data_IF_279048214151
#
_entry.id   IF_279048214151
#
_cell.length_a   1.000
_cell.length_b   1.000
_cell.length_c   1.000
_cell.angle_alpha   90.00
_cell.angle_beta   90.00
_cell.angle_gamma   90.00
#
_symmetry.space_group_name_H-M   'P 1'
#
loop_
_entity.id
_entity.type
_entity.pdbx_description
1 polymer ?
#
# COMPACT_ATOMS: atom_id res chain seq x y z
N UNK A 1 1.81 -10.83 -38.97
CA UNK A 1 2.00 -11.98 -38.23
C UNK A 1 0.64 -12.86 -37.99
N UNK A 2 0.52 -14.39 -38.10
CA UNK A 2 -0.76 -14.95 -37.71
C UNK A 2 0.19 -15.41 -36.03
N UNK A 3 -0.68 -15.37 -35.41
CA UNK A 3 -0.36 -16.04 -33.63
C UNK A 3 -1.73 -16.38 -33.23
N UNK A 4 -1.72 -17.72 -32.71
CA UNK A 4 -2.36 -18.09 -31.69
C UNK A 4 -2.73 -17.38 -30.54
N UNK A 5 -3.44 -16.77 -30.41
CA UNK A 5 -3.54 -16.29 -28.39
C UNK A 5 -4.74 -16.50 -27.76
N UNK A 6 -4.49 -16.80 -26.62
CA UNK A 6 -5.66 -17.65 -25.57
C UNK A 6 -6.67 -16.77 -25.97
N UNK A 7 -7.63 -17.96 -25.68
CA UNK A 7 -9.44 -17.24 -26.23
C UNK A 7 -10.10 -17.67 -25.01
N UNK A 8 -10.47 -16.24 -24.52
CA UNK A 8 -11.30 -16.14 -22.85
C UNK A 8 -12.34 -16.17 -23.32
N UNK A 9 -13.31 -16.96 -24.32
CA UNK A 9 -14.33 -16.44 -24.70
C UNK A 9 -15.23 -17.62 -24.26
N UNK A 10 -16.04 -17.70 -23.21
CA UNK A 10 -16.84 -18.30 -22.67
C UNK A 10 -17.96 -19.43 -23.49
N UNK A 11 -17.51 -20.71 -23.63
CA UNK A 11 -18.32 -21.47 -24.37
C UNK A 11 -19.71 -21.95 -24.53
N UNK A 12 -20.12 -21.64 -23.22
CA UNK A 12 -21.50 -22.08 -22.58
C UNK A 12 -22.37 -20.68 -23.22
N UNK A 13 -23.52 -20.72 -23.80
CA UNK A 13 -24.14 -20.21 -23.29
C UNK A 13 -25.14 -20.59 -21.74
N UNK A 14 -25.96 -19.23 -21.61
CA UNK A 14 -26.31 -19.33 -20.45
C UNK A 14 -27.41 -20.70 -20.35
N UNK A 15 -27.41 -21.44 -20.21
CA UNK A 15 -28.53 -22.66 -20.54
C UNK A 15 -29.47 -22.77 -18.79
N UNK A 16 -30.75 -21.69 -19.94
CA UNK A 16 -31.21 -21.72 -19.12
C UNK A 16 -32.59 -23.14 -18.71
N UNK A 17 -32.22 -23.82 -18.02
CA UNK A 17 -33.28 -24.99 -17.86
C UNK A 17 -34.99 -24.53 -17.11
N UNK A 18 -35.62 -24.69 -18.15
CA UNK A 18 -37.20 -24.21 -18.21
C UNK A 18 -37.35 -25.03 -16.91
N UNK A 19 -38.25 -23.90 -15.68
CA UNK A 19 -38.82 -25.04 -14.41
C UNK A 19 -38.28 -24.56 -13.20
N UNK A 20 -37.01 -24.54 -13.30
CA UNK A 20 -36.39 -24.18 -11.91
C UNK A 20 -35.30 -22.73 -12.02
N UNK A 21 -36.33 -21.73 -11.14
CA UNK A 21 -35.47 -20.36 -10.95
C UNK A 21 -34.29 -20.68 -9.84
N UNK A 22 -33.54 -20.33 -10.00
CA UNK A 22 -32.00 -20.15 -9.05
C UNK A 22 -30.74 -21.28 -9.38
N UNK A 23 -30.68 -22.11 -10.37
CA UNK A 23 -29.52 -22.84 -10.38
C UNK A 23 -28.07 -22.51 -10.55
N UNK A 24 -28.49 -21.05 -11.34
CA UNK A 24 -27.78 -20.44 -11.85
C UNK A 24 -25.81 -19.62 -11.56
N UNK A 25 -25.87 -20.01 -10.21
CA UNK A 25 -24.63 -19.83 -9.38
C UNK A 25 -23.89 -20.33 -9.34
N UNK A 26 -23.97 -21.83 -9.94
CA UNK A 26 -22.94 -23.47 -9.69
C UNK A 26 -22.32 -23.06 -10.76
N UNK A 27 -22.48 -23.06 -12.34
CA UNK A 27 -21.73 -23.67 -13.27
C UNK A 27 -21.20 -22.74 -13.65
N UNK A 28 -20.49 -21.27 -13.14
CA UNK A 28 -19.85 -20.40 -13.73
C UNK A 28 -17.95 -20.88 -12.61
N UNK A 29 -18.27 -21.47 -11.57
CA UNK A 29 -17.09 -21.91 -11.00
C UNK A 29 -16.76 -23.28 -11.42
N UNK A 30 -17.29 -24.07 -12.18
CA UNK A 30 -17.04 -25.17 -12.86
C UNK A 30 -16.50 -25.11 -14.36
N UNK A 31 -16.95 -23.87 -15.06
CA UNK A 31 -16.39 -23.49 -16.41
C UNK A 31 -15.18 -23.51 -16.18
N UNK A 32 -14.22 -21.88 -15.58
CA UNK A 32 -13.31 -21.98 -15.16
C UNK A 32 -12.29 -22.79 -14.78
N UNK A 33 -12.80 -23.95 -14.42
CA UNK A 33 -11.83 -25.52 -13.68
C UNK A 33 -11.95 -26.12 -14.26
N UNK A 34 -12.91 -26.01 -15.41
CA UNK A 34 -12.62 -26.77 -16.46
C UNK A 34 -12.14 -26.86 -17.63
N UNK A 35 -12.00 -25.18 -17.75
CA UNK A 35 -11.04 -25.12 -18.76
C UNK A 35 -9.52 -24.95 -18.66
N UNK A 36 -9.05 -25.31 -17.49
CA UNK A 36 -7.89 -25.36 -16.95
C UNK A 36 -7.33 -26.46 -17.10
N UNK A 37 -7.82 -27.52 -17.35
CA UNK A 37 -7.90 -28.78 -17.35
C UNK A 37 -7.88 -30.20 -18.88
N UNK A 38 -8.30 -28.76 -19.69
CA UNK A 38 -8.45 -29.26 -21.64
C UNK A 38 -7.20 -28.69 -21.95
N UNK A 39 -6.75 -27.78 -21.69
CA UNK A 39 -5.87 -26.88 -22.16
C UNK A 39 -6.23 -25.63 -22.84
N UNK A 40 -5.10 -24.33 -22.83
CA UNK A 40 -5.91 -23.13 -23.13
C UNK A 40 -6.42 -23.07 -24.42
N UNK A 41 -7.16 -22.97 -24.66
CA UNK A 41 -8.01 -22.69 -26.00
C UNK A 41 -7.39 -21.54 -26.44
N UNK A 42 -6.65 -21.59 -27.88
CA UNK A 42 -6.38 -20.61 -28.52
C UNK A 42 -7.01 -20.13 -29.92
N UNK A 43 -6.97 -18.99 -30.37
CA UNK A 43 -7.77 -18.74 -31.34
C UNK A 43 -6.81 -17.79 -32.91
N UNK A 44 -6.63 -18.29 -34.07
CA UNK A 44 -5.30 -17.81 -34.47
C UNK A 44 -6.13 -16.31 -35.04
N UNK A 45 -5.19 -15.39 -34.68
CA UNK A 45 -5.31 -13.70 -34.98
C UNK A 45 -4.38 -13.21 -35.63
N UNK A 46 -4.39 -12.53 -36.77
CA UNK A 46 -3.98 -11.33 -37.71
C UNK A 46 -3.44 -10.50 -36.59
N UNK A 47 -2.37 -10.18 -36.32
CA UNK A 47 -1.52 -9.17 -35.39
C UNK A 47 -0.71 -8.44 -36.26
N UNK A 48 0.27 -6.79 -36.33
CA UNK A 48 1.24 -6.42 -36.31
C UNK A 48 2.30 -7.10 -35.94
N UNK A 49 3.76 -7.03 -36.41
CA UNK A 49 4.89 -7.36 -35.45
C UNK A 49 4.89 -6.71 -33.81
N UNK A 50 4.84 -5.45 -34.01
CA UNK A 50 4.57 -4.90 -32.63
C UNK A 50 3.98 -5.39 -31.73
N UNK A 51 2.63 -5.40 -31.70
CA UNK A 51 1.47 -6.14 -30.85
C UNK A 51 1.69 -7.29 -30.67
N UNK A 52 1.90 -8.53 -31.51
CA UNK A 52 2.52 -9.81 -31.51
C UNK A 52 3.36 -10.02 -30.52
N UNK A 53 4.67 -9.14 -30.81
CA UNK A 53 5.68 -8.62 -29.68
C UNK A 53 5.17 -8.87 -28.40
N UNK A 54 4.39 -7.92 -27.90
CA UNK A 54 4.16 -7.59 -26.85
C UNK A 54 2.80 -8.46 -26.05
N UNK A 55 2.17 -9.31 -27.04
CA UNK A 55 0.96 -10.19 -26.71
C UNK A 55 2.27 -11.93 -25.90
N UNK A 56 3.34 -12.21 -26.82
CA UNK A 56 4.13 -12.74 -26.92
C UNK A 56 5.08 -12.89 -25.46
N UNK A 57 5.67 -11.49 -25.49
CA UNK A 57 6.44 -11.47 -24.36
C UNK A 57 5.89 -11.73 -22.87
N UNK A 58 4.15 -11.20 -22.33
CA UNK A 58 3.74 -11.26 -21.62
C UNK A 58 3.36 -12.99 -21.32
N UNK A 59 2.90 -13.68 -22.28
CA UNK A 59 2.79 -15.16 -22.51
C UNK A 59 4.06 -15.86 -22.05
N UNK A 60 4.74 -15.76 -22.44
CA UNK A 60 6.11 -16.50 -22.08
C UNK A 60 6.86 -16.09 -20.45
N UNK A 61 6.30 -14.65 -20.07
CA UNK A 61 6.75 -14.03 -18.82
C UNK A 61 5.78 -14.92 -17.86
N UNK A 62 4.70 -15.14 -18.28
CA UNK A 62 3.48 -15.88 -16.93
C UNK A 62 3.94 -17.42 -17.25
N UNK A 63 4.83 -18.20 -18.25
CA UNK A 63 5.22 -19.42 -17.92
C UNK A 63 6.37 -19.22 -17.20
N UNK A 64 7.50 -18.32 -16.85
CA UNK A 64 8.30 -18.61 -16.36
C UNK A 64 8.24 -18.31 -14.33
N UNK A 65 6.79 -17.55 -14.11
CA UNK A 65 6.63 -17.26 -12.77
C UNK A 65 6.23 -19.13 -12.35
N UNK A 66 7.23 -19.53 -11.63
CA UNK A 66 6.57 -20.00 -10.15
C UNK A 66 5.64 -19.83 -9.01
N UNK A 67 4.64 -19.54 -9.13
CA UNK A 67 3.48 -18.62 -7.94
C UNK A 67 3.70 -19.60 -6.66
N UNK A 68 3.88 -20.71 -6.52
CA UNK A 68 4.07 -21.28 -5.12
C UNK A 68 5.80 -20.73 -5.01
N UNK A 69 6.71 -20.42 -5.50
CA UNK A 69 8.25 -19.77 -4.67
C UNK A 69 7.61 -18.29 -4.99
N UNK A 70 7.02 -17.69 -5.18
CA UNK A 70 7.03 -16.08 -4.93
C UNK A 70 6.23 -16.18 -4.40
N UNK A 71 4.93 -17.29 -3.85
CA UNK A 71 4.06 -16.99 -2.48
C UNK A 71 5.02 -17.07 -1.16
N UNK A 72 5.90 -17.59 -1.03
CA UNK A 72 6.82 -18.36 -0.06
C UNK A 72 8.07 -17.54 -0.09
N UNK A 73 8.16 -16.72 -0.82
CA UNK A 73 9.61 -15.75 -1.23
C UNK A 73 8.46 -14.50 -0.37
N UNK A 74 7.69 -13.82 -0.83
CA UNK A 74 6.88 -13.01 -0.68
C UNK A 74 6.66 -12.90 1.06
N UNK A 75 6.00 -14.02 1.16
CA UNK A 75 6.01 -14.31 3.17
C UNK A 75 7.05 -14.15 3.85
N UNK A 76 7.90 -15.06 3.43
CA UNK A 76 9.20 -14.98 4.21
C UNK A 76 10.20 -13.14 4.19
N UNK A 77 9.74 -12.58 2.72
CA UNK A 77 9.86 -11.31 3.22
C UNK A 77 9.34 -10.05 4.10
N UNK A 78 7.84 -10.61 4.24
CA UNK A 78 6.82 -9.74 4.98
C UNK A 78 7.52 -10.43 6.49
N UNK A 79 7.53 -11.96 7.25
CA UNK A 79 7.77 -12.28 8.28
C UNK A 79 8.73 -11.62 8.80
N UNK A 80 10.22 -11.63 7.75
CA UNK A 80 11.35 -11.13 8.10
C UNK A 80 12.07 -9.61 7.80
N UNK A 81 11.26 -9.02 7.31
CA UNK A 81 11.38 -8.03 6.77
C UNK A 81 10.19 -6.67 7.10
N UNK A 82 9.09 -7.39 7.31
CA UNK A 82 7.87 -6.35 7.14
C UNK A 82 8.13 -5.20 7.99
N UNK A 83 7.65 -4.45 7.37
CA UNK A 83 7.23 -2.66 8.29
C UNK A 83 5.90 -2.49 8.33
N UNK A 84 5.33 -2.16 9.30
CA UNK A 84 4.35 -1.44 9.75
C UNK A 84 4.26 -0.08 9.95
N UNK A 85 3.96 1.09 9.54
CA UNK A 85 3.56 2.15 10.04
C UNK A 85 2.28 2.87 10.47
N UNK A 86 2.38 2.95 11.61
CA UNK A 86 0.54 3.65 12.47
C UNK A 86 0.88 5.00 12.45
N UNK A 87 0.07 5.57 12.05
CA UNK A 87 -0.10 7.03 12.22
C UNK A 87 -0.73 7.40 13.40
N UNK A 88 -0.98 8.63 13.59
CA UNK A 88 -1.90 9.44 14.46
C UNK A 88 -2.22 8.52 15.92
N UNK A 89 -1.37 7.75 16.25
CA UNK A 89 -1.65 6.70 17.65
C UNK A 89 -2.14 7.37 18.72
N UNK A 90 -1.28 8.46 18.65
CA UNK A 90 -2.19 9.61 19.90
C UNK A 90 -3.26 9.85 19.92
N UNK A 91 -4.37 9.54 18.88
CA UNK A 91 -5.79 9.88 19.17
C UNK A 91 -6.75 8.72 19.39
N UNK A 92 -5.60 7.56 19.68
CA UNK A 92 -6.30 6.37 20.31
C UNK A 92 -5.74 5.94 22.25
N UNK A 93 -4.77 7.14 22.78
CA UNK A 93 -4.54 7.41 23.77
C UNK A 93 -5.80 7.68 24.43
N UNK A 94 -6.38 6.84 25.92
CA UNK A 94 -7.25 7.79 26.38
C UNK A 94 -6.96 8.24 27.56
N UNK A 95 -7.24 9.42 27.88
CA UNK A 95 -6.90 10.44 28.95
C UNK A 95 -6.83 9.79 30.24
N UNK A 96 -5.81 10.27 30.86
CA UNK A 96 -6.07 10.01 32.30
C UNK A 96 -6.49 10.32 33.31
N UNK A 97 -6.85 11.81 33.37
CA UNK A 97 -7.67 12.90 33.87
C UNK A 97 -8.70 13.86 33.65
N UNK A 98 -9.24 12.84 33.42
CA UNK A 98 -11.09 12.93 32.89
C UNK A 98 -11.98 11.73 33.99
N UNK A 99 -13.60 12.22 33.91
CA UNK A 99 -14.42 11.19 33.83
C UNK A 99 -14.23 10.28 32.78
N UNK A 100 -14.02 8.71 32.68
CA UNK A 100 -14.50 8.30 31.21
C UNK A 100 -15.43 8.25 30.15
N UNK A 101 -15.68 9.32 29.34
CA UNK A 101 -16.57 9.14 28.48
C UNK A 101 -16.49 7.80 27.54
N UNK A 102 -18.23 7.69 27.42
CA UNK A 102 -18.06 6.58 26.28
C UNK A 102 -17.64 6.28 25.13
N UNK A 103 -16.86 7.61 25.01
CA UNK A 103 -16.44 7.27 23.76
C UNK A 103 -14.66 6.46 23.53
N UNK A 104 -14.21 6.32 25.12
CA UNK A 104 -12.60 5.93 25.93
C UNK A 104 -12.97 4.56 25.27
N UNK A 105 -14.38 3.89 25.60
CA UNK A 105 -14.22 1.76 25.91
C UNK A 105 -13.84 2.54 24.22
N UNK A 106 -13.89 2.83 23.07
CA UNK A 106 -13.64 2.62 21.74
C UNK A 106 -12.10 2.92 21.04
N UNK A 107 -11.83 3.78 21.58
CA UNK A 107 -10.22 3.83 21.88
C UNK A 107 -9.38 2.60 22.03
N UNK A 108 -9.58 2.44 23.63
CA UNK A 108 -8.70 1.60 23.77
C UNK A 108 -8.98 -0.16 23.40
N UNK A 109 -10.18 -0.08 22.88
CA UNK A 109 -10.68 -1.23 22.00
C UNK A 109 -9.75 -1.76 20.92
N UNK A 110 -9.27 -0.68 20.18
CA UNK A 110 -8.20 -0.15 18.94
C UNK A 110 -7.22 -0.15 19.58
N UNK A 111 -6.65 -0.07 20.76
CA UNK A 111 -5.60 -0.73 21.30
C UNK A 111 -5.66 -2.17 21.35
N UNK A 112 -6.36 -2.70 22.31
CA UNK A 112 -6.42 -3.99 22.68
C UNK A 112 -6.20 -5.13 21.40
N UNK A 113 -6.67 -3.93 20.22
CA UNK A 113 -7.18 -5.14 18.81
C UNK A 113 -5.55 -5.00 18.74
N UNK A 114 -4.81 -3.94 18.46
CA UNK A 114 -3.47 -3.99 17.71
C UNK A 114 -2.06 -4.82 18.87
N UNK A 115 -2.32 -5.27 19.71
CA UNK A 115 -1.74 -5.70 20.82
C UNK A 115 -1.17 -7.19 19.47
N UNK A 116 -2.39 -8.33 19.44
CA UNK A 116 -1.86 -9.22 18.93
C UNK A 116 -0.86 -9.04 17.50
N UNK A 117 -1.21 -8.25 17.16
CA UNK A 117 -0.35 -7.99 15.89
C UNK A 117 1.15 -7.72 16.20
N UNK A 118 1.49 -6.64 17.45
CA UNK A 118 2.78 -5.91 17.89
C UNK A 118 3.22 -7.23 18.46
N UNK A 119 2.99 -8.09 19.01
CA UNK A 119 3.13 -8.68 20.13
C UNK A 119 3.78 -10.11 19.52
N UNK A 120 3.16 -10.60 18.16
CA UNK A 120 2.96 -11.83 17.53
C UNK A 120 1.75 -12.78 17.95
N UNK A 121 1.82 -12.37 16.40
CA UNK A 121 0.42 -13.40 16.01
C UNK A 121 0.16 -14.46 14.43
N UNK A 122 -0.19 -15.26 14.32
CA UNK A 122 -0.32 -15.70 12.91
C UNK A 122 -1.68 -15.44 12.08
N UNK A 123 -1.73 -14.65 11.16
CA UNK A 123 -2.56 -13.87 10.09
C UNK A 123 -3.07 -14.64 8.72
N UNK A 124 -4.43 -15.37 8.98
CA UNK A 124 -4.41 -16.10 7.28
C UNK A 124 -4.64 -14.77 6.45
N UNK A 125 -3.77 -14.97 5.34
CA UNK A 125 -3.77 -14.30 3.90
C UNK A 125 -4.59 -14.93 2.96
N UNK A 126 -5.11 -14.43 2.06
CA UNK A 126 -4.77 -15.02 0.80
C UNK A 126 -3.69 -15.97 -0.22
N UNK A 127 -2.83 -15.52 0.61
CA UNK A 127 -1.62 -16.07 0.03
C UNK A 127 -0.78 -17.36 1.06
N UNK A 128 -1.80 -17.67 2.15
CA UNK A 128 -1.40 -18.20 3.40
C UNK A 128 -1.41 -17.83 4.67
N UNK A 129 -0.87 -18.45 5.35
CA UNK A 129 -0.68 -18.14 7.15
C UNK A 129 0.42 -17.05 6.89
N UNK A 130 0.46 -15.88 7.70
CA UNK A 130 1.87 -15.10 7.93
C UNK A 130 1.91 -14.95 9.36
N UNK A 131 3.34 -14.95 10.14
CA UNK A 131 3.84 -14.66 11.84
C UNK A 131 4.17 -12.79 11.29
N UNK A 132 4.08 -12.39 12.70
CA UNK A 132 3.89 -11.19 12.87
C UNK A 132 5.20 -10.65 13.30
N UNK A 133 5.59 -11.82 14.32
CA UNK A 133 6.84 -11.78 15.37
C UNK A 133 8.16 -10.97 15.55
N UNK A 134 8.55 -11.06 14.00
CA UNK A 134 9.41 -10.35 13.66
C UNK A 134 9.39 -8.41 12.59
N UNK A 135 7.86 -8.31 12.77
CA UNK A 135 7.69 -7.11 12.17
C UNK A 135 7.98 -5.78 12.61
N UNK A 136 8.66 -5.04 12.24
CA UNK A 136 9.10 -4.02 12.84
C UNK A 136 7.81 -2.84 12.79
N UNK A 137 7.48 -2.54 13.67
CA UNK A 137 6.18 -1.17 13.60
C UNK A 137 7.03 -0.65 14.55
N UNK A 138 6.38 0.43 13.38
CA UNK A 138 7.03 2.30 13.93
C UNK A 138 5.48 2.98 14.01
N UNK A 139 5.34 3.43 15.33
CA UNK A 139 4.06 4.81 15.75
C UNK A 139 4.27 6.15 15.69
N UNK A 140 3.66 6.71 14.93
CA UNK A 140 3.74 8.06 15.00
C UNK A 140 2.17 8.93 15.63
N UNK A 141 2.47 9.82 16.21
CA UNK A 141 1.77 10.59 16.87
C UNK A 141 2.14 11.97 17.12
N UNK A 142 1.45 12.93 16.96
CA UNK A 142 1.92 14.67 17.98
C UNK A 142 1.68 14.97 19.39
N UNK A 143 0.99 13.68 20.10
CA UNK A 143 0.71 13.98 21.23
C UNK A 143 0.53 15.09 21.81
N UNK A 144 -0.09 16.07 21.38
CA UNK A 144 -0.32 17.33 21.52
C UNK A 144 -1.74 17.85 22.96
N UNK A 145 -2.27 16.39 22.79
CA UNK A 145 -3.43 16.31 23.65
C UNK A 145 -3.81 15.32 24.74
N UNK A 146 -2.90 14.02 24.49
CA UNK A 146 -2.13 13.23 25.13
C UNK A 146 -1.04 13.01 25.46
N UNK A 147 -0.67 12.30 25.84
CA UNK A 147 0.94 11.17 26.60
C UNK A 147 0.85 9.95 25.76
N UNK A 148 2.46 9.18 25.58
CA UNK A 148 3.03 8.21 25.28
C UNK A 148 2.13 7.32 26.75
N UNK A 149 2.15 7.53 27.73
CA UNK A 149 2.12 7.31 29.27
C UNK A 149 0.44 6.92 29.34
N UNK A 150 -0.49 7.73 28.08
CA UNK A 150 -1.57 7.12 28.25
C UNK A 150 -2.36 6.35 27.65
N UNK A 151 -1.20 5.49 26.62
CA UNK A 151 -1.29 4.10 25.76
C UNK A 151 -1.39 3.08 27.00
N UNK A 152 -2.06 2.15 26.30
CA UNK A 152 -2.02 1.26 27.24
C UNK A 152 -0.72 0.65 27.56
N UNK A 153 -0.51 -0.03 29.57
CA UNK A 153 0.89 -0.47 29.45
C UNK A 153 1.98 -1.62 28.77
N UNK A 154 0.57 -2.46 28.42
CA UNK A 154 0.83 -3.53 27.36
C UNK A 154 1.88 -3.23 26.04
N UNK A 155 1.27 -2.05 25.86
CA UNK A 155 1.13 -1.17 24.24
C UNK A 155 2.64 -0.17 24.47
N UNK A 156 2.91 -0.02 25.49
CA UNK A 156 3.78 0.68 25.89
C UNK A 156 5.02 -0.36 26.01
N UNK A 157 5.16 -1.44 26.35
CA UNK A 157 6.24 -2.30 26.54
C UNK A 157 6.90 -2.99 25.59
N UNK A 158 5.80 -2.66 24.48
CA UNK A 158 6.33 -3.35 23.25
C UNK A 158 6.75 -1.97 21.93
N UNK A 159 6.59 -0.56 22.56
CA UNK A 159 7.14 0.42 21.97
C UNK A 159 8.42 1.25 22.74
N UNK A 160 9.40 0.69 22.89
CA UNK A 160 10.89 0.85 23.94
C UNK A 160 11.35 2.06 23.35
N UNK A 161 11.54 2.04 22.00
CA UNK A 161 12.37 2.93 21.42
C UNK A 161 11.50 4.28 21.15
N UNK A 162 12.06 5.44 21.65
CA UNK A 162 10.59 6.54 21.52
C UNK A 162 11.96 7.95 20.95
N UNK A 163 11.53 8.35 20.27
CA UNK A 163 12.17 9.39 19.33
C UNK A 163 11.16 10.45 19.34
N UNK A 164 11.64 11.57 19.18
CA UNK A 164 10.76 13.02 19.36
C UNK A 164 11.46 13.49 18.26
N UNK A 165 10.86 14.41 17.01
CA UNK A 165 11.62 14.95 15.96
C UNK A 165 11.54 16.57 15.55
N UNK A 166 12.43 17.28 15.57
CA UNK A 166 12.03 18.87 15.95
C UNK A 166 11.55 19.15 14.60
N UNK A 167 10.59 19.91 15.09
CA UNK A 167 10.08 21.20 13.96
C UNK A 167 10.67 21.82 12.74
N UNK A 168 10.03 21.58 11.71
CA UNK A 168 10.70 22.30 10.66
C UNK A 168 11.27 23.47 10.58
N UNK A 169 12.34 24.11 10.38
CA UNK A 169 12.83 25.70 9.87
C UNK A 169 12.31 25.80 8.74
N UNK A 170 12.73 27.08 8.10
CA UNK A 170 12.75 27.97 6.97
C UNK A 170 13.68 27.50 6.19
N UNK A 171 14.77 27.36 7.02
CA UNK A 171 16.07 27.13 6.60
C UNK A 171 16.09 25.40 5.96
N UNK A 172 14.80 24.47 6.71
CA UNK A 172 14.51 23.16 6.71
C UNK A 172 14.29 22.93 5.68
N UNK A 173 12.72 23.78 4.95
CA UNK A 173 12.25 23.95 3.84
C UNK A 173 12.83 24.13 2.70
N UNK A 174 14.12 24.99 2.26
CA UNK A 174 15.02 25.57 1.60
C UNK A 174 15.79 24.00 1.05
N UNK A 175 16.31 23.34 2.32
CA UNK A 175 16.68 22.10 2.07
C UNK A 175 16.23 20.70 0.85
N UNK A 176 14.87 21.07 1.53
CA UNK A 176 13.96 20.04 1.07
C UNK A 176 13.81 19.84 -0.39
N UNK A 177 13.42 21.48 -0.46
CA UNK A 177 13.05 21.74 -1.96
C UNK A 177 14.54 21.41 -2.95
N UNK A 178 15.73 21.47 -2.76
CA UNK A 178 16.91 21.01 -3.09
C UNK A 178 17.65 20.23 -3.23
N UNK A 179 17.74 19.65 -1.66
CA UNK A 179 18.61 18.23 -1.19
C UNK A 179 18.10 16.91 -2.02
N UNK A 180 16.72 16.74 -1.44
CA UNK A 180 16.40 15.21 -1.65
C UNK A 180 16.27 14.90 -3.46
N UNK A 181 16.82 13.44 -3.23
CA UNK A 181 16.79 12.80 -5.07
C UNK A 181 15.62 13.81 -6.08
N UNK A 182 14.73 12.94 -5.49
CA UNK A 182 13.40 13.87 -6.23
C UNK A 182 12.25 14.89 -5.50
N UNK A 183 13.60 15.83 -5.19
CA UNK A 183 12.17 16.88 -4.52
C UNK A 183 11.84 17.87 -5.41
N UNK A 184 11.07 18.38 -5.16
CA UNK A 184 9.72 19.43 -5.90
C UNK A 184 10.43 20.44 -7.23
N UNK A 185 11.28 20.70 -6.60
CA UNK A 185 12.02 21.79 -7.94
C UNK A 185 12.56 21.08 -9.10
N UNK A 186 13.40 19.97 -8.79
CA UNK A 186 13.80 19.04 -9.37
C UNK A 186 12.81 18.29 -10.31
N UNK A 187 11.56 17.97 -9.50
CA UNK A 187 10.31 17.35 -10.52
C UNK A 187 9.50 18.43 -11.09
N UNK A 188 9.45 19.52 -10.92
CA UNK A 188 8.92 20.83 -11.85
C UNK A 188 10.07 21.25 -12.54
N UNK A 189 10.91 21.33 -12.66
CA UNK A 189 12.05 21.20 -14.10
C UNK A 189 12.15 20.26 -14.74
N UNK A 190 11.85 18.77 -14.65
CA UNK A 190 11.57 17.43 -15.16
C UNK A 190 10.05 17.59 -16.57
N UNK A 191 9.16 18.16 -15.35
CA UNK A 191 7.85 17.94 -15.89
C UNK A 191 7.77 19.55 -16.75
N UNK A 192 8.30 20.16 -16.79
CA UNK A 192 8.01 21.59 -17.72
C UNK A 192 9.30 21.26 -18.98
N UNK A 193 10.41 20.64 -18.85
CA UNK A 193 10.94 20.02 -19.57
C UNK A 193 10.80 19.22 -20.94
N UNK A 194 9.43 18.53 -20.18
CA UNK A 194 8.50 17.45 -21.21
C UNK A 194 8.28 18.15 -22.40
N UNK A 195 8.11 19.68 -22.29
CA UNK A 195 7.41 20.96 -23.50
C UNK A 195 8.61 21.59 -23.95
N UNK A 196 9.62 21.31 -23.88
CA UNK A 196 11.19 21.65 -24.19
C UNK A 196 11.29 23.53 -23.79
N UNK A 197 10.97 23.31 -22.24
CA UNK A 197 10.79 24.44 -22.08
C UNK A 197 11.89 24.50 -20.82
N UNK A 198 13.19 25.43 -20.49
CA UNK A 198 14.35 25.24 -19.26
C UNK A 198 13.27 26.37 -18.29
N UNK A 199 13.08 25.66 -16.96
CA UNK A 199 12.78 25.79 -16.05
C UNK A 199 14.11 26.37 -15.00
N UNK A 200 14.68 27.10 -14.25
CA UNK A 200 15.82 27.67 -13.43
C UNK A 200 15.32 27.93 -12.07
N UNK A 201 15.20 27.26 -11.21
CA UNK A 201 15.18 28.19 -10.12
C UNK A 201 16.25 28.72 -9.51
N UNK A 202 16.27 30.16 -9.07
CA UNK A 202 17.47 30.95 -8.80
C UNK A 202 17.37 30.36 -6.98
N UNK A 203 18.35 30.61 -6.51
CA UNK A 203 18.55 30.25 -4.80
C UNK A 203 18.45 31.26 -3.81
N UNK A 204 18.01 32.36 -3.68
CA UNK A 204 17.33 33.48 -3.85
C UNK A 204 15.58 33.15 -3.45
N UNK A 205 15.07 32.78 -4.80
CA UNK A 205 13.59 32.22 -5.29
C UNK A 205 13.84 31.51 -4.33
N UNK A 206 14.55 30.20 -4.08
CA UNK A 206 14.18 28.71 -3.03
C UNK A 206 14.11 29.67 -1.82
N UNK A 207 14.93 30.28 -1.50
CA UNK A 207 14.51 30.74 -0.03
C UNK A 207 13.99 31.46 0.21
N UNK A 208 12.83 32.33 -0.57
CA UNK A 208 11.93 33.07 -0.13
C UNK A 208 10.05 32.66 -0.18
N UNK A 209 10.68 31.05 -0.93
CA UNK A 209 9.17 30.33 -1.58
C UNK A 209 9.23 29.30 -0.03
N UNK A 210 10.29 28.95 0.60
CA UNK A 210 10.73 28.37 1.87
C UNK A 210 10.09 29.38 3.17
N UNK A 211 11.05 30.66 3.19
CA UNK A 211 10.41 31.54 4.18
C UNK A 211 8.64 31.73 4.38
N UNK A 212 7.89 32.18 2.87
CA UNK A 212 6.89 32.04 2.60
C UNK A 212 5.80 31.18 3.07
N UNK A 213 6.25 29.63 3.13
CA UNK A 213 5.82 28.87 3.43
C UNK A 213 5.74 28.71 5.14
N UNK A 214 7.15 28.65 5.16
CA UNK A 214 7.07 28.98 6.66
C UNK A 214 6.15 30.32 7.52
N UNK A 215 6.33 31.47 6.71
CA UNK A 215 5.13 32.25 7.17
C UNK A 215 4.01 31.58 7.38
N UNK A 216 3.37 31.47 6.03
CA UNK A 216 2.05 30.85 6.33
C UNK A 216 1.15 29.82 7.11
N UNK A 217 2.12 28.90 7.36
CA UNK A 217 2.14 27.78 8.81
C UNK A 217 2.14 28.58 9.64
N UNK A 218 2.65 29.42 9.98
CA UNK A 218 2.86 29.75 11.56
C UNK A 218 2.11 30.89 11.70
N UNK A 219 0.95 31.23 10.51
CA UNK A 219 -0.18 31.83 10.95
C UNK A 219 -1.43 31.27 10.91
N UNK A 220 -1.41 30.25 10.68
CA UNK A 220 -2.56 29.20 10.30
C UNK A 220 -2.31 28.06 11.51
N UNK A 221 -1.16 27.96 12.21
CA UNK A 221 -1.00 27.17 13.88
C UNK A 221 -1.34 28.16 14.74
#
# INVERSE_FOLDING_TARGET
IELDVSDNSNPFPSFDIPGMPGAQMGMINVGDMFGKAFGDRTKRRRLTVAKALEILTAEEADKLLDEEKIITEAKNMVEQNGIVFIDEIDKIATRSDGPRASGDISREGVQRDLLPLIEGTTISTKHGSVKTDHILFITSGAFHVSKPSDLLPELQGRLPIRVELDALTAEDFARILIEPEHSLIKQYQALIGTEEVTLNFARDGVTALAELAHQINSQIE
#
